data_IF_240547747794
#
_entry.id   IF_240547747794
#
_cell.length_a   1.000
_cell.length_b   1.000
_cell.length_c   1.000
_cell.angle_alpha   90.00
_cell.angle_beta   90.00
_cell.angle_gamma   90.00
#
_symmetry.space_group_name_H-M   'P 1'
#
loop_
_entity.id
_entity.type
_entity.pdbx_description
1 polymer ?
#
# COMPACT_ATOMS: atom_id res chain seq x y z
N UNK A 1 -2.16 -0.40 -20.93
CA UNK A 1 -1.24 -1.58 -20.82
C UNK A 1 -0.71 -1.20 -19.03
N UNK A 2 -1.34 -1.61 -18.54
CA UNK A 2 -0.97 -1.77 -17.00
C UNK A 2 0.63 -2.81 -16.64
N UNK A 3 1.35 -2.14 -15.81
CA UNK A 3 2.46 -2.61 -16.18
C UNK A 3 2.41 -3.64 -15.41
N UNK A 4 3.00 -5.14 -15.67
CA UNK A 4 2.81 -6.73 -14.57
C UNK A 4 3.57 -6.23 -13.54
N UNK A 5 4.82 -5.40 -14.19
CA UNK A 5 6.11 -5.43 -12.76
C UNK A 5 5.40 -4.83 -11.86
N UNK A 6 4.45 -3.40 -11.83
CA UNK A 6 4.34 -2.60 -10.58
C UNK A 6 3.37 -3.18 -9.92
N UNK A 7 2.84 -4.57 -10.58
CA UNK A 7 1.27 -5.48 -10.02
C UNK A 7 2.05 -6.48 -9.32
N UNK A 8 3.39 -7.12 -9.56
CA UNK A 8 4.34 -8.23 -8.89
C UNK A 8 4.59 -7.55 -7.47
N UNK A 9 5.60 -6.46 -7.51
CA UNK A 9 6.06 -5.21 -6.85
C UNK A 9 4.89 -5.25 -5.20
N UNK A 10 3.54 -4.71 -6.19
CA UNK A 10 1.91 -4.52 -5.14
C UNK A 10 1.88 -5.70 -4.24
N UNK A 11 1.71 -6.56 -4.69
CA UNK A 11 1.54 -8.38 -4.78
C UNK A 11 2.35 -8.25 -3.19
N UNK A 12 4.14 -8.36 -3.63
CA UNK A 12 5.07 -8.77 -2.81
C UNK A 12 5.02 -7.74 -1.41
N UNK A 13 4.77 -6.16 -1.79
CA UNK A 13 4.31 -5.40 -0.48
C UNK A 13 3.59 -5.76 0.67
N UNK A 14 2.30 -6.41 -0.74
CA UNK A 14 0.98 -6.78 0.72
C UNK A 14 1.21 -8.34 1.31
N UNK A 15 2.22 -8.65 0.82
CA UNK A 15 2.27 -10.36 1.39
C UNK A 15 3.15 -9.91 2.98
N UNK A 16 4.24 -8.79 2.64
CA UNK A 16 5.06 -8.33 3.71
C UNK A 16 4.29 -7.55 4.44
N UNK A 17 3.32 -6.53 4.27
CA UNK A 17 2.15 -6.07 4.99
C UNK A 17 1.90 -6.89 6.13
N UNK A 18 1.12 -7.85 5.76
CA UNK A 18 0.55 -8.67 6.39
C UNK A 18 0.98 -9.79 7.13
N UNK A 19 2.55 -10.08 6.72
CA UNK A 19 3.14 -10.54 7.40
C UNK A 19 3.66 -10.08 8.45
N UNK A 20 4.40 -8.72 8.65
CA UNK A 20 4.03 -7.60 9.37
C UNK A 20 3.21 -7.64 10.55
N UNK A 21 1.79 -7.53 9.86
CA UNK A 21 0.82 -7.61 10.90
C UNK A 21 0.49 -9.41 12.12
N UNK A 22 0.98 -9.81 10.76
CA UNK A 22 1.18 -11.07 11.94
C UNK A 22 1.84 -11.37 12.76
N UNK A 23 3.03 -11.05 12.41
CA UNK A 23 4.16 -11.29 13.13
C UNK A 23 3.93 -10.17 14.36
N UNK A 24 3.10 -8.62 14.70
CA UNK A 24 3.12 -7.81 15.62
C UNK A 24 2.00 -8.13 16.51
N UNK A 25 0.92 -9.08 15.58
CA UNK A 25 -0.07 -9.95 16.58
C UNK A 25 0.51 -11.29 17.37
N UNK A 26 1.78 -11.92 16.84
CA UNK A 26 2.06 -12.87 17.96
C UNK A 26 3.22 -12.38 18.63
N UNK A 27 2.86 -12.96 20.05
CA UNK A 27 3.23 -12.86 20.95
C UNK A 27 3.97 -13.84 21.89
N UNK A 28 5.39 -14.02 22.39
CA UNK A 28 5.45 -14.94 22.86
C UNK A 28 5.48 -15.40 24.06
N UNK A 29 5.84 -16.43 25.35
CA UNK A 29 6.03 -16.32 26.16
C UNK A 29 7.64 -16.09 26.65
N UNK A 30 7.74 -15.07 27.52
CA UNK A 30 8.90 -14.64 27.70
C UNK A 30 9.99 -14.29 26.53
N UNK A 31 11.37 -14.23 27.03
CA UNK A 31 12.64 -14.33 25.86
C UNK A 31 12.50 -15.16 24.53
N UNK A 32 10.95 -16.34 24.08
CA UNK A 32 11.72 -17.13 23.37
C UNK A 32 12.04 -16.68 21.99
N UNK A 33 12.08 -15.21 21.45
CA UNK A 33 11.71 -14.87 20.07
C UNK A 33 12.82 -14.18 19.53
N UNK A 34 13.14 -14.48 18.24
CA UNK A 34 14.46 -14.12 17.50
C UNK A 34 14.02 -13.40 16.53
N UNK A 35 14.52 -11.55 16.13
CA UNK A 35 14.43 -11.30 15.10
C UNK A 35 15.85 -11.27 14.51
N UNK A 36 16.21 -11.57 13.29
CA UNK A 36 17.36 -11.49 12.41
C UNK A 36 17.24 -10.37 11.60
N UNK A 37 18.20 -9.82 10.89
CA UNK A 37 18.12 -8.95 9.83
C UNK A 37 19.50 -8.56 9.52
N UNK A 38 20.15 -9.48 7.80
CA UNK A 38 21.04 -9.13 7.63
C UNK A 38 21.35 -8.58 6.43
N UNK A 39 21.86 -7.22 6.04
CA UNK A 39 21.74 -6.25 5.31
C UNK A 39 22.85 -7.03 4.03
N UNK A 40 22.19 -7.00 2.91
CA UNK A 40 23.27 -7.36 1.53
C UNK A 40 24.20 -6.84 1.54
N UNK A 41 25.04 -7.92 1.07
CA UNK A 41 26.65 -7.79 1.48
C UNK A 41 27.49 -8.18 2.85
N UNK A 42 26.81 -8.32 3.76
CA UNK A 42 27.41 -9.06 4.90
C UNK A 42 27.79 -10.88 4.52
N UNK A 43 28.87 -11.13 5.48
CA UNK A 43 28.47 -12.85 5.38
C UNK A 43 27.76 -13.69 6.03
N UNK A 44 27.25 -14.82 5.57
CA UNK A 44 26.58 -15.42 6.60
C UNK A 44 27.22 -16.40 7.75
N UNK A 45 28.60 -16.85 7.21
CA UNK A 45 29.99 -17.35 8.12
C UNK A 45 29.56 -16.57 9.43
N UNK A 46 29.91 -15.22 9.28
CA UNK A 46 29.90 -14.19 10.47
C UNK A 46 28.23 -14.15 11.37
N UNK A 47 27.52 -14.52 10.85
CA UNK A 47 25.93 -14.45 11.85
C UNK A 47 25.80 -15.62 12.02
N UNK A 48 26.67 -16.83 10.98
CA UNK A 48 26.80 -18.06 12.00
C UNK A 48 27.41 -18.23 13.36
N UNK A 49 28.43 -17.56 13.19
CA UNK A 49 29.30 -17.61 14.29
C UNK A 49 28.88 -16.95 15.97
N UNK A 50 28.36 -15.73 15.29
CA UNK A 50 27.53 -14.59 16.35
C UNK A 50 26.46 -15.66 16.79
N UNK A 51 25.53 -16.54 15.77
CA UNK A 51 24.84 -17.71 16.61
C UNK A 51 25.23 -18.48 17.51
N UNK A 52 26.30 -18.98 16.92
CA UNK A 52 26.94 -20.20 17.84
C UNK A 52 27.41 -19.70 19.07
N UNK A 53 27.86 -18.31 19.22
CA UNK A 53 28.73 -17.80 20.91
C UNK A 53 27.18 -17.34 21.19
N UNK A 54 26.29 -17.19 20.63
CA UNK A 54 24.37 -16.54 21.51
C UNK A 54 24.24 -18.10 21.83
N UNK A 55 24.34 -19.59 21.18
CA UNK A 55 23.97 -20.16 21.84
C UNK A 55 24.50 -21.12 23.06
N UNK A 56 26.32 -21.11 23.21
CA UNK A 56 26.62 -21.18 24.30
C UNK A 56 26.20 -20.11 25.59
N UNK A 57 26.58 -18.55 25.39
CA UNK A 57 26.00 -18.06 26.16
C UNK A 57 24.44 -18.54 27.06
N UNK A 58 23.27 -18.62 26.19
CA UNK A 58 22.00 -18.95 26.41
C UNK A 58 22.26 -20.65 27.05
N UNK A 59 22.91 -21.36 26.62
CA UNK A 59 23.45 -22.66 27.72
C UNK A 59 24.03 -22.18 29.25
N UNK A 60 25.09 -21.43 28.92
CA UNK A 60 25.67 -21.21 30.45
C UNK A 60 24.84 -20.25 31.35
N UNK A 61 24.24 -19.28 30.86
CA UNK A 61 22.93 -18.89 31.56
C UNK A 61 21.82 -19.48 31.78
N UNK A 62 21.70 -20.91 31.53
CA UNK A 62 20.53 -21.83 31.85
C UNK A 62 19.53 -21.03 31.32
N UNK A 63 19.23 -20.68 29.90
CA UNK A 63 18.16 -19.78 29.55
C UNK A 63 16.58 -21.23 28.97
N UNK A 64 15.51 -20.25 29.06
CA UNK A 64 14.57 -21.19 28.76
C UNK A 64 14.83 -22.47 27.12
N UNK A 65 14.64 -23.76 27.39
CA UNK A 65 14.98 -24.74 26.58
C UNK A 65 14.16 -24.23 25.07
N UNK A 66 12.97 -23.41 25.45
CA UNK A 66 12.05 -22.51 24.00
C UNK A 66 13.23 -21.78 23.21
N UNK A 67 14.22 -21.04 23.66
CA UNK A 67 15.31 -20.23 22.76
C UNK A 67 16.68 -20.88 22.42
N UNK A 68 16.82 -22.06 23.40
CA UNK A 68 17.93 -22.81 22.04
C UNK A 68 17.33 -23.21 21.16
N UNK A 69 15.96 -23.78 21.11
CA UNK A 69 15.02 -24.56 20.16
C UNK A 69 14.73 -23.30 19.05
N UNK A 70 14.98 -22.13 19.51
CA UNK A 70 14.72 -20.70 18.34
C UNK A 70 15.99 -20.53 17.58
N UNK A 71 17.13 -20.52 18.54
CA UNK A 71 18.37 -20.08 17.87
C UNK A 71 18.51 -21.73 17.14
N UNK A 72 18.84 -22.97 17.60
CA UNK A 72 18.84 -23.87 16.60
C UNK A 72 18.03 -23.88 15.07
N UNK A 73 16.84 -23.66 15.03
CA UNK A 73 15.59 -23.46 14.03
C UNK A 73 16.51 -22.52 13.41
N UNK A 74 17.02 -21.37 13.80
CA UNK A 74 17.11 -19.80 12.97
C UNK A 74 18.75 -20.69 12.25
N UNK A 75 19.67 -21.77 13.10
CA UNK A 75 21.03 -21.69 12.40
C UNK A 75 20.69 -23.17 11.28
N UNK A 76 19.65 -23.95 11.40
CA UNK A 76 18.90 -24.68 10.13
C UNK A 76 18.80 -23.85 9.18
N UNK A 77 17.62 -22.74 9.42
CA UNK A 77 17.61 -21.92 8.09
C UNK A 77 18.39 -21.25 7.24
N UNK A 78 19.49 -20.68 8.14
CA UNK A 78 20.42 -20.26 7.83
C UNK A 78 21.68 -20.73 6.76
N UNK A 79 21.21 -22.26 7.09
CA UNK A 79 22.41 -23.31 6.33
C UNK A 79 21.73 -23.66 5.10
N UNK A 80 20.58 -23.03 4.78
CA UNK A 80 20.14 -23.73 3.10
C UNK A 80 20.15 -22.34 2.36
N UNK A 81 20.88 -21.26 3.22
CA UNK A 81 21.40 -19.72 2.35
C UNK A 81 22.81 -20.25 2.14
N UNK A 82 23.10 -20.42 0.86
CA UNK A 82 24.88 -19.93 0.24
C UNK A 82 25.49 -18.55 0.95
N UNK A 83 24.41 -17.70 0.01
CA UNK A 83 24.78 -16.35 0.13
C UNK A 83 23.74 -15.43 0.69
N UNK A 84 24.53 -13.72 1.37
CA UNK A 84 23.04 -13.02 1.91
C UNK A 84 22.18 -12.35 0.15
N UNK A 85 20.98 -13.21 0.05
CA UNK A 85 20.08 -12.30 -1.36
C UNK A 85 20.92 -11.27 -1.68
N UNK A 86 20.28 -10.16 -2.58
CA UNK A 86 20.48 -8.70 -2.82
C UNK A 86 19.93 -7.80 -1.95
N UNK A 87 18.60 -8.05 -1.66
CA UNK A 87 17.93 -7.18 -0.98
C UNK A 87 18.67 -7.13 0.42
N UNK A 88 19.15 -8.14 1.46
CA UNK A 88 19.06 -8.92 2.27
C UNK A 88 18.48 -9.95 2.90
N UNK A 89 18.73 -10.85 4.27
CA UNK A 89 17.84 -11.62 4.40
C UNK A 89 16.73 -11.35 5.48
N UNK A 90 15.65 -11.30 5.96
CA UNK A 90 14.80 -11.28 7.22
C UNK A 90 14.47 -12.59 7.91
N UNK A 91 14.69 -12.91 9.19
CA UNK A 91 14.63 -14.27 10.06
C UNK A 91 14.26 -13.79 11.24
N UNK A 92 12.69 -14.84 11.21
CA UNK A 92 11.72 -14.67 12.41
C UNK A 92 11.78 -15.81 13.01
N UNK A 93 12.15 -16.10 13.79
CA UNK A 93 12.26 -17.41 14.65
C UNK A 93 11.77 -17.11 16.17
N UNK A 94 10.87 -18.49 16.67
CA UNK A 94 10.44 -18.60 18.09
C UNK A 94 9.37 -19.18 18.06
N UNK A 95 8.54 -19.47 19.22
CA UNK A 95 7.46 -20.34 20.05
C UNK A 95 6.83 -19.20 20.20
N UNK A 96 5.94 -19.28 19.71
CA UNK A 96 4.32 -18.23 19.67
C UNK A 96 3.21 -19.23 20.49
N UNK A 97 2.44 -18.65 21.44
CA UNK A 97 1.18 -19.48 22.18
C UNK A 97 0.22 -18.88 21.30
N UNK A 98 -0.71 -19.72 20.60
CA UNK A 98 -1.30 -19.77 19.73
C UNK A 98 -3.03 -19.37 20.34
N UNK A 99 -3.98 -18.78 20.26
CA UNK A 99 -5.41 -18.80 21.33
C UNK A 99 -5.91 -20.07 21.69
N UNK A 100 -5.64 -21.40 21.03
CA UNK A 100 -5.74 -22.62 21.93
C UNK A 100 -4.76 -23.14 22.95
N UNK A 101 -3.64 -21.51 23.26
CA UNK A 101 -3.00 -22.23 24.68
C UNK A 101 -1.89 -23.07 23.93
N UNK A 102 -1.81 -23.55 22.79
CA UNK A 102 -0.84 -24.21 22.25
C UNK A 102 0.32 -23.62 21.91
N UNK A 103 1.83 -24.47 21.89
CA UNK A 103 3.16 -23.62 21.73
C UNK A 103 3.29 -24.22 20.29
N UNK A 104 3.15 -22.96 19.46
CA UNK A 104 3.41 -23.02 18.02
C UNK A 104 5.33 -22.87 17.33
N UNK A 105 5.74 -23.84 16.82
CA UNK A 105 6.94 -22.95 16.45
C UNK A 105 6.71 -22.05 15.36
N UNK A 106 7.44 -21.05 15.34
CA UNK A 106 7.26 -19.89 13.97
C UNK A 106 8.71 -19.82 13.60
N UNK A 107 8.69 -20.30 12.38
CA UNK A 107 9.89 -19.80 11.61
C UNK A 107 9.72 -19.37 10.37
N UNK A 108 10.23 -17.94 10.01
CA UNK A 108 9.94 -17.84 8.85
C UNK A 108 10.67 -16.91 7.99
N UNK A 109 11.48 -16.97 7.11
CA UNK A 109 12.48 -16.74 6.59
C UNK A 109 11.75 -16.20 5.13
N UNK A 110 12.76 -14.90 4.84
CA UNK A 110 12.32 -14.22 3.18
C UNK A 110 13.40 -13.05 3.22
N UNK A 111 13.67 -12.49 1.70
CA UNK A 111 13.75 -11.48 1.19
C UNK A 111 13.01 -10.62 1.02
N UNK A 112 13.47 -9.33 1.28
CA UNK A 112 12.61 -7.90 1.81
C UNK A 112 12.40 -7.59 -0.07
N UNK A 113 11.35 -6.87 -0.24
CA UNK A 113 11.23 -6.41 -1.43
C UNK A 113 12.59 -5.14 -1.99
N UNK A 114 13.11 -4.44 -0.79
CA UNK A 114 14.14 -3.48 -1.04
C UNK A 114 15.38 -4.02 -0.15
N UNK A 115 16.02 -3.81 -0.36
CA UNK A 115 17.67 -3.45 0.12
C UNK A 115 17.54 -2.76 1.60
N UNK A 116 17.81 -3.43 2.84
CA UNK A 116 17.96 -3.23 3.85
C UNK A 116 18.75 -3.08 4.41
N UNK A 117 19.31 -1.25 4.64
CA UNK A 117 21.23 -1.14 5.36
C UNK A 117 20.40 -1.33 6.96
N UNK A 118 19.91 -2.36 7.78
CA UNK A 118 20.10 -1.93 8.94
C UNK A 118 20.62 -3.97 9.61
N UNK A 119 21.36 -3.89 10.44
CA UNK A 119 21.62 -5.11 10.42
C UNK A 119 20.92 -4.84 11.94
N UNK A 120 20.05 -5.90 12.74
CA UNK A 120 19.25 -6.52 13.83
C UNK A 120 19.54 -7.80 14.19
N UNK A 121 19.91 -8.08 15.68
CA UNK A 121 19.73 -9.15 16.29
C UNK A 121 19.04 -8.87 17.68
N UNK A 122 18.22 -9.87 18.14
CA UNK A 122 17.47 -9.25 19.03
C UNK A 122 16.33 -10.31 19.54
N UNK A 123 16.75 -10.66 21.20
CA UNK A 123 15.53 -11.37 21.81
C UNK A 123 14.79 -10.92 22.45
N UNK A 124 13.99 -11.24 22.24
CA UNK A 124 12.65 -10.10 23.47
C UNK A 124 11.47 -11.17 22.93
N UNK A 125 10.15 -10.71 23.80
CA UNK A 125 9.15 -11.26 23.65
C UNK A 125 8.05 -11.03 22.59
N UNK A 126 8.63 -10.25 22.12
CA UNK A 126 7.78 -10.20 20.50
C UNK A 126 8.75 -9.51 19.24
N UNK A 127 8.54 -9.94 17.90
CA UNK A 127 9.06 -9.73 17.34
C UNK A 127 9.38 -8.18 16.68
N UNK A 128 10.38 -8.22 16.44
CA UNK A 128 10.77 -6.45 15.83
C UNK A 128 11.14 -5.90 14.31
N UNK A 129 9.57 -5.96 14.32
CA UNK A 129 8.90 -5.13 12.91
C UNK A 129 9.89 -4.00 12.68
N UNK A 130 10.28 -3.10 13.10
CA UNK A 130 10.02 -1.59 13.09
C UNK A 130 11.15 -1.42 11.71
N UNK A 131 12.57 -2.21 11.61
CA UNK A 131 12.71 -1.80 10.58
C UNK A 131 12.33 -2.32 8.81
N UNK A 132 11.10 -3.16 9.23
CA UNK A 132 10.38 -3.29 8.05
C UNK A 132 9.28 -2.27 7.72
N UNK A 133 8.58 -1.83 8.51
CA UNK A 133 8.07 -0.64 8.35
C UNK A 133 8.42 0.78 8.01
N UNK A 134 9.74 0.58 8.16
CA UNK A 134 10.49 1.47 7.65
C UNK A 134 10.67 1.26 5.84
N UNK A 135 10.53 0.22 5.48
CA UNK A 135 10.75 -0.25 4.19
C UNK A 135 9.38 -0.02 3.92
N UNK A 136 8.44 -0.19 4.07
CA UNK A 136 7.04 -0.13 3.76
C UNK A 136 6.36 1.34 3.80
N UNK A 137 7.22 2.37 4.16
CA UNK A 137 7.02 3.77 4.10
C UNK A 137 7.20 4.01 2.64
N UNK A 138 5.96 4.40 2.54
CA UNK A 138 5.39 4.95 1.11
C UNK A 138 6.76 5.85 0.15
N UNK A 139 7.38 4.97 -1.13
CA UNK A 139 7.88 5.56 -1.93
C UNK A 139 7.28 6.81 -2.51
N UNK A 140 6.13 7.43 -2.50
CA UNK A 140 5.46 8.89 -2.99
C UNK A 140 6.22 9.88 -1.98
N UNK A 141 6.76 10.46 -2.89
CA UNK A 141 7.76 11.71 -2.58
C UNK A 141 6.96 12.78 -3.26
N UNK A 142 6.49 13.68 -2.05
CA UNK A 142 5.63 14.73 -2.15
C UNK A 142 6.64 16.09 -2.49
N UNK A 143 6.84 17.13 -3.35
CA UNK A 143 7.44 18.06 -3.07
C UNK A 143 6.55 19.47 -2.35
N UNK A 144 7.25 19.66 -1.76
CA UNK A 144 6.74 21.38 -1.38
C UNK A 144 7.21 22.55 -1.84
N UNK A 145 6.77 23.04 -2.59
CA UNK A 145 7.55 24.78 -2.85
C UNK A 145 6.81 25.66 -2.06
N UNK A 146 7.44 26.62 -0.77
CA UNK A 146 7.24 27.49 0.12
C UNK A 146 7.52 28.71 -0.55
N UNK A 147 6.46 30.08 -0.92
CA UNK A 147 7.08 31.30 -1.36
C UNK A 147 6.51 31.84 -0.07
N UNK A 148 7.73 32.76 0.88
CA UNK A 148 7.13 33.87 1.23
C UNK A 148 7.28 34.93 0.33
N UNK A 149 6.21 35.77 1.13
CA UNK A 149 6.06 37.21 0.59
C UNK A 149 7.50 38.48 1.19
N UNK A 150 8.33 37.44 1.99
CA UNK A 150 9.55 38.54 2.33
C UNK A 150 10.66 38.05 1.59
N UNK A 151 10.33 37.13 -0.16
CA UNK A 151 11.36 37.02 -0.77
C UNK A 151 12.41 35.34 -0.73
N UNK A 152 11.83 34.87 0.23
CA UNK A 152 12.72 33.55 0.35
C UNK A 152 11.72 32.49 0.12
N UNK A 153 12.39 31.38 -0.77
CA UNK A 153 11.64 30.13 -1.66
C UNK A 153 12.30 29.33 -0.43
N UNK A 154 11.89 27.65 -0.12
CA UNK A 154 12.02 27.09 0.13
C UNK A 154 11.60 25.55 0.15
N UNK A 155 12.19 25.13 -0.75
CA UNK A 155 12.01 23.56 -1.26
C UNK A 155 12.21 22.41 -0.26
N UNK A 156 11.29 22.05 -0.09
CA UNK A 156 11.03 20.57 0.53
C UNK A 156 10.89 18.51 0.07
N UNK A 157 11.08 18.23 0.09
CA UNK A 157 10.38 16.84 0.09
C UNK A 157 9.57 16.36 1.31
N UNK A 158 8.33 15.58 1.65
CA UNK A 158 8.06 14.41 2.12
C UNK A 158 7.83 13.13 1.57
N UNK A 159 8.50 12.30 2.51
CA UNK A 159 8.89 11.08 1.85
C UNK A 159 8.33 9.90 3.01
N UNK A 160 6.97 9.48 3.21
CA UNK A 160 6.12 9.38 4.52
C UNK A 160 6.24 10.08 5.60
N UNK A 161 6.71 9.77 6.39
CA UNK A 161 6.82 10.72 7.73
C UNK A 161 7.95 11.63 8.20
N UNK A 162 9.05 11.46 6.93
CA UNK A 162 10.56 12.31 7.20
C UNK A 162 10.47 13.55 6.22
N UNK A 163 10.33 14.56 6.82
CA UNK A 163 10.25 15.60 6.26
C UNK A 163 12.16 16.20 5.43
N UNK A 164 12.06 16.23 4.40
CA UNK A 164 13.99 16.39 4.26
C UNK A 164 13.56 18.48 3.14
N UNK A 165 14.61 18.98 3.62
CA UNK A 165 15.06 20.24 3.24
C UNK A 165 15.60 20.25 2.20
N UNK A 166 15.41 20.29 0.59
CA UNK A 166 16.53 20.09 -0.09
C UNK A 166 17.47 21.33 -0.53
N UNK A 167 16.28 22.80 -0.55
CA UNK A 167 17.32 24.05 -0.71
C UNK A 167 16.58 25.39 -0.13
N UNK A 168 16.91 26.50 0.73
CA UNK A 168 16.44 27.73 0.71
C UNK A 168 17.45 28.68 0.07
N UNK A 169 17.05 29.58 -0.36
CA UNK A 169 17.02 30.54 -0.66
C UNK A 169 16.62 32.15 -0.81
N UNK A 170 17.23 32.88 -0.27
CA UNK A 170 16.49 34.63 -0.38
C UNK A 170 16.87 35.47 -1.08
N UNK A 171 15.90 36.11 -1.73
CA UNK A 171 16.29 36.71 -2.29
C UNK A 171 15.51 38.10 -1.55
N UNK A 172 16.18 39.41 -1.95
CA UNK A 172 16.08 40.85 -1.44
C UNK A 172 14.96 41.66 -2.28
N UNK A 173 14.16 41.97 -1.97
CA UNK A 173 12.81 42.54 -2.75
C UNK A 173 12.70 44.04 -2.10
N UNK A 174 13.66 44.67 -3.19
CA UNK A 174 13.54 46.06 -2.74
C UNK A 174 12.05 46.61 -2.93
N UNK A 175 11.22 46.12 -2.88
CA UNK A 175 10.00 46.63 -2.64
C UNK A 175 9.63 47.20 -1.19
N UNK A 176 10.45 46.91 -0.20
CA UNK A 176 10.49 47.29 1.35
C UNK A 176 10.94 48.53 1.13
N UNK A 177 11.53 49.17 0.15
CA UNK A 177 12.55 49.78 0.85
C UNK A 177 11.63 51.13 -0.39
N UNK A 178 10.72 51.83 0.85
CA UNK A 178 9.82 52.52 0.42
C UNK A 178 11.61 53.97 1.28
N UNK A 179 12.13 54.13 -0.29
CA UNK A 179 13.23 55.90 -0.11
C UNK A 179 12.19 56.87 0.38
N UNK A 180 12.22 57.39 2.00
CA UNK A 180 11.93 58.73 2.60
C UNK A 180 12.32 59.95 1.23
N UNK A 181 11.91 59.51 -0.17
CA UNK A 181 12.11 61.06 -1.13
C UNK A 181 11.53 60.36 -2.24
N UNK A 182 10.80 61.49 -2.72
CA UNK A 182 9.95 61.50 -3.30
C UNK A 182 9.75 61.32 -4.87
N UNK A 183 10.23 60.30 -5.62
CA UNK A 183 10.01 59.88 -7.03
C UNK A 183 9.10 59.13 -7.51
N UNK A 184 8.89 59.54 -8.57
CA UNK A 184 7.49 59.02 -9.01
C UNK A 184 7.23 57.35 -9.12
N UNK A 185 5.79 57.10 -8.71
CA UNK A 185 5.55 55.87 -8.20
C UNK A 185 5.56 54.93 -9.72
N UNK A 186 5.21 55.28 -11.39
CA UNK A 186 5.21 54.59 -11.97
C UNK A 186 5.97 53.72 -12.17
N UNK A 187 7.48 54.01 -12.37
CA UNK A 187 8.60 53.76 -13.00
C UNK A 187 8.79 52.12 -11.76
N UNK A 188 9.06 52.76 -10.75
CA UNK A 188 8.95 51.20 -9.79
C UNK A 188 7.92 50.66 -8.98
N UNK A 189 6.28 50.76 -10.16
CA UNK A 189 5.55 49.50 -10.03
C UNK A 189 6.41 49.07 -10.64
N UNK A 190 6.53 48.45 -11.97
CA UNK A 190 7.70 48.30 -12.98
C UNK A 190 8.61 47.27 -12.62
N UNK A 191 9.73 48.15 -12.24
CA UNK A 191 10.80 47.62 -10.91
C UNK A 191 10.84 46.32 -10.52
N UNK A 192 9.42 46.60 -9.51
CA UNK A 192 9.01 45.66 -9.13
C UNK A 192 8.09 44.52 -9.46
N UNK A 193 7.56 44.75 -10.86
CA UNK A 193 7.17 43.05 -11.32
C UNK A 193 8.18 42.62 -11.96
N UNK A 194 9.19 43.03 -12.57
CA UNK A 194 10.19 42.79 -13.40
C UNK A 194 11.35 42.13 -12.26
N UNK A 195 11.26 42.28 -11.36
CA UNK A 195 11.81 41.67 -10.11
C UNK A 195 11.60 40.51 -9.52
N UNK A 196 10.06 40.56 -9.37
CA UNK A 196 8.88 39.17 -9.09
C UNK A 196 9.38 38.36 -10.28
N UNK A 197 8.97 38.61 -11.50
CA UNK A 197 9.20 38.06 -12.51
C UNK A 197 10.64 37.05 -12.73
N UNK A 198 11.77 37.98 -12.21
CA UNK A 198 13.02 37.37 -11.91
C UNK A 198 12.86 36.28 -10.42
N UNK A 199 12.59 36.71 -9.39
CA UNK A 199 12.19 35.49 -8.49
C UNK A 199 11.24 34.56 -8.58
N UNK A 200 10.22 34.72 -10.07
CA UNK A 200 9.23 33.37 -10.10
C UNK A 200 10.00 32.51 -11.45
N UNK A 201 11.05 32.92 -11.71
CA UNK A 201 11.96 32.29 -13.32
C UNK A 201 12.70 31.75 -11.78
N UNK A 202 13.60 32.39 -11.38
CA UNK A 202 14.31 31.35 -10.11
C UNK A 202 13.73 30.33 -9.59
N UNK A 203 12.47 30.56 -9.10
CA UNK A 203 12.23 29.53 -8.32
C UNK A 203 11.73 28.20 -9.38
N UNK A 204 11.27 28.68 -10.25
CA UNK A 204 10.58 27.37 -11.24
C UNK A 204 12.19 26.95 -11.73
N UNK A 205 13.17 27.39 -12.30
CA UNK A 205 14.39 26.94 -12.91
C UNK A 205 15.14 26.37 -11.69
N UNK A 206 14.90 26.39 -10.18
CA UNK A 206 15.44 25.52 -9.04
C UNK A 206 14.22 24.33 -9.28
N UNK A 207 13.19 24.73 -9.49
CA UNK A 207 12.42 23.30 -8.78
C UNK A 207 12.49 22.35 -10.05
N UNK A 208 12.90 22.70 -11.07
CA UNK A 208 13.40 22.05 -12.47
C UNK A 208 14.08 20.97 -11.89
N UNK A 209 15.33 21.63 -11.49
CA UNK A 209 16.72 21.15 -11.29
C UNK A 209 16.35 20.00 -9.84
N UNK A 210 15.28 20.57 -8.83
CA UNK A 210 15.22 19.87 -7.65
C UNK A 210 14.34 18.51 -7.99
N UNK A 211 13.33 18.50 -8.59
CA UNK A 211 12.15 17.58 -8.52
C UNK A 211 12.24 17.16 -10.23
N UNK A 212 12.93 17.09 -11.07
CA UNK A 212 13.12 16.36 -11.96
C UNK A 212 14.35 15.77 -12.15
N UNK A 213 14.95 14.44 -11.97
CA UNK A 213 16.02 13.68 -12.67
C UNK A 213 16.39 13.77 -13.97
N UNK A 214 18.07 14.50 -13.59
CA UNK A 214 18.24 14.57 -15.06
C UNK A 214 18.58 13.36 -15.68
N UNK A 215 18.70 11.83 -15.12
CA UNK A 215 18.98 10.91 -15.73
C UNK A 215 17.90 10.16 -16.71
N UNK A 216 16.53 10.69 -15.76
CA UNK A 216 14.95 9.74 -16.60
C UNK A 216 14.50 11.03 -17.31
N UNK A 217 14.54 12.42 -16.62
CA UNK A 217 13.65 13.27 -17.20
C UNK A 217 12.51 13.57 -17.05
N UNK A 218 12.24 12.54 -15.80
CA UNK A 218 11.08 12.81 -15.25
C UNK A 218 10.79 13.30 -14.11
N UNK A 219 9.67 13.87 -13.42
CA UNK A 219 9.55 14.29 -12.29
C UNK A 219 9.38 13.40 -11.04
N UNK A 220 10.59 12.89 -9.92
CA UNK A 220 10.61 12.10 -8.83
C UNK A 220 9.64 12.11 -8.39
N UNK A 221 8.62 13.12 -8.00
CA UNK A 221 7.85 14.04 -7.22
C UNK A 221 6.37 13.06 -7.81
N UNK A 222 5.81 12.29 -6.99
CA UNK A 222 4.27 11.81 -7.16
C UNK A 222 2.90 13.15 -7.35
N UNK A 223 3.50 14.00 -6.62
CA UNK A 223 3.03 15.09 -6.65
C UNK A 223 3.59 16.51 -6.02
N UNK A 224 3.10 17.89 -6.21
CA UNK A 224 3.63 19.02 -5.66
C UNK A 224 2.76 19.95 -5.23
N UNK A 225 2.92 20.16 -3.85
CA UNK A 225 2.28 21.70 -3.03
C UNK A 225 2.60 22.95 -3.46
N UNK A 226 1.78 23.72 -3.82
CA UNK A 226 2.43 25.06 -3.93
C UNK A 226 1.66 25.70 -2.66
N UNK A 227 2.95 26.44 -2.03
CA UNK A 227 2.35 27.72 -1.04
C UNK A 227 3.08 28.85 -0.94
N UNK A 228 2.21 29.81 -0.76
CA UNK A 228 2.65 31.41 -0.71
C UNK A 228 1.65 31.91 -0.20
N UNK A 229 1.72 33.42 0.06
CA UNK A 229 1.02 34.58 0.46
C UNK A 229 -0.03 35.06 -0.95
N UNK A 230 -0.85 35.76 -0.51
CA UNK A 230 -1.85 36.44 -1.92
C UNK A 230 -1.17 36.64 -3.12
N UNK A 231 -1.78 36.62 -4.24
CA UNK A 231 -1.22 37.23 -5.64
C UNK A 231 -0.39 36.02 -6.13
N UNK A 232 0.60 34.95 -5.35
CA UNK A 232 1.79 34.19 -5.77
C UNK A 232 1.27 32.95 -6.82
N UNK A 233 -0.37 32.61 -6.76
CA UNK A 233 -1.35 31.87 -7.18
C UNK A 233 -0.80 31.64 -8.32
N UNK A 234 -1.60 32.92 -8.88
CA UNK A 234 -1.79 33.45 -10.15
C UNK A 234 -0.53 33.63 -11.13
N UNK A 235 0.68 34.31 -10.51
CA UNK A 235 2.04 34.21 -10.43
C UNK A 235 2.31 32.69 -11.23
N UNK A 236 2.92 32.16 -10.51
CA UNK A 236 3.67 30.84 -10.54
C UNK A 236 2.45 30.22 -11.22
N UNK A 237 1.19 29.48 -11.88
CA UNK A 237 0.60 28.93 -12.49
C UNK A 237 0.54 29.29 -13.64
N UNK A 238 0.07 30.96 -14.11
CA UNK A 238 0.17 31.73 -15.31
C UNK A 238 1.55 31.90 -16.38
N UNK A 239 2.62 31.85 -15.45
CA UNK A 239 4.08 32.29 -15.70
C UNK A 239 4.34 31.27 -16.73
N UNK A 240 4.26 31.03 -17.96
CA UNK A 240 4.87 29.93 -18.90
C UNK A 240 6.12 29.66 -18.92
N UNK A 241 7.07 29.80 -17.79
CA UNK A 241 8.17 29.15 -17.18
C UNK A 241 8.40 28.36 -16.73
N UNK A 242 7.25 28.04 -15.76
CA UNK A 242 6.89 26.50 -15.31
C UNK A 242 7.19 25.37 -16.05
N UNK A 243 7.85 24.11 -15.60
CA UNK A 243 8.25 23.13 -16.54
C UNK A 243 6.83 22.62 -16.29
N UNK A 244 5.74 22.41 -17.88
CA UNK A 244 4.38 21.59 -18.45
C UNK A 244 4.66 20.17 -16.71
N UNK A 245 5.77 19.72 -17.20
CA UNK A 245 5.84 18.02 -16.76
C UNK A 245 5.19 18.48 -15.21
N UNK A 246 6.36 19.22 -14.37
CA UNK A 246 5.98 19.64 -12.96
C UNK A 246 4.44 20.08 -12.86
N UNK A 247 4.46 21.20 -13.30
CA UNK A 247 2.60 22.26 -13.65
C UNK A 247 1.75 20.73 -13.92
N UNK A 248 1.21 19.91 -14.47
CA UNK A 248 0.49 18.44 -14.01
C UNK A 248 0.67 17.87 -13.16
N UNK A 249 1.81 18.12 -12.34
CA UNK A 249 1.66 17.37 -10.89
C UNK A 249 1.49 18.31 -10.21
N UNK A 250 0.98 19.24 -10.21
CA UNK A 250 0.60 20.48 -9.11
C UNK A 250 -0.52 19.48 -8.41
N UNK A 251 -0.73 19.13 -6.74
CA UNK A 251 -2.02 19.06 -6.63
C UNK A 251 -3.13 19.92 -5.73
N UNK A 252 -2.44 20.78 -5.24
CA UNK A 252 -2.69 21.51 -4.57
C UNK A 252 -2.20 22.96 -3.98
N UNK A 253 -2.98 23.97 -3.99
CA UNK A 253 -2.10 25.11 -3.91
C UNK A 253 -2.62 26.06 -2.26
N UNK A 254 -2.34 26.13 -1.37
CA UNK A 254 -2.21 26.50 -0.07
C UNK A 254 -1.59 27.98 0.01
N UNK A 255 -2.66 28.76 0.69
CA UNK A 255 -2.12 30.29 1.19
C UNK A 255 -1.89 30.05 2.71
N UNK A 256 -0.55 30.33 2.63
CA UNK A 256 -0.08 30.64 4.02
C UNK A 256 0.10 32.20 4.31
N UNK A 257 0.54 32.81 5.84
CA UNK A 257 0.37 34.33 6.10
C UNK A 257 1.60 34.08 7.09
N UNK A 258 1.88 32.65 7.34
CA UNK A 258 2.67 32.71 8.17
C UNK A 258 4.51 31.98 7.95
N UNK A 259 5.40 32.45 8.71
CA UNK A 259 6.86 32.01 8.30
C UNK A 259 7.26 30.83 7.51
N UNK A 260 8.04 30.47 7.12
CA UNK A 260 8.55 29.83 6.32
C UNK A 260 8.76 28.04 6.96
N UNK A 261 8.85 28.01 7.91
CA UNK A 261 8.72 26.74 9.01
C UNK A 261 7.56 26.27 9.29
N UNK A 262 6.88 27.23 9.72
CA UNK A 262 5.34 26.73 10.53
C UNK A 262 4.58 27.13 9.30
N UNK A 263 4.63 27.49 8.37
CA UNK A 263 4.11 27.54 7.37
C UNK A 263 4.18 25.90 6.73
N UNK A 264 5.29 25.09 6.48
CA UNK A 264 5.64 23.62 6.19
C UNK A 264 4.74 23.37 7.39
N UNK A 265 4.59 22.96 8.76
CA UNK A 265 3.92 22.12 9.24
C UNK A 265 2.37 22.31 9.26
N UNK A 266 1.84 23.74 8.62
CA UNK A 266 0.32 23.81 7.86
C UNK A 266 0.26 23.04 6.79
N UNK A 267 1.05 22.87 5.72
CA UNK A 267 0.93 22.80 4.71
C UNK A 267 0.74 21.12 4.69
N UNK A 268 1.55 20.30 6.01
CA UNK A 268 1.51 18.98 5.93
C UNK A 268 0.37 18.41 6.12
N UNK A 269 -0.24 18.77 7.21
CA UNK A 269 -1.70 18.51 8.08
C UNK A 269 -2.54 19.00 6.72
N UNK A 270 -2.61 19.90 6.15
CA UNK A 270 -3.72 19.97 5.06
C UNK A 270 -3.38 19.22 4.00
N UNK A 271 -2.46 19.04 3.43
CA UNK A 271 -2.03 18.21 2.51
C UNK A 271 -2.03 16.81 2.34
N UNK A 272 -2.38 15.99 4.33
CA UNK A 272 -2.77 14.36 4.15
C UNK A 272 -3.95 14.29 3.61
N UNK A 273 -4.92 15.05 3.62
CA UNK A 273 -6.33 15.06 2.78
C UNK A 273 -5.89 13.98 1.63
N UNK A 274 -5.24 15.28 0.75
CA UNK A 274 -5.04 15.21 -0.62
C UNK A 274 -4.14 14.06 -0.80
N UNK A 275 -3.12 14.09 -0.41
CA UNK A 275 -1.97 12.65 -0.29
C UNK A 275 -2.79 11.26 -0.16
N UNK A 276 -3.67 11.16 0.71
CA UNK A 276 -4.73 10.18 0.84
C UNK A 276 -5.16 9.92 -0.51
N UNK A 277 -5.71 10.92 -0.64
CA UNK A 277 -7.01 10.75 -1.88
C UNK A 277 -5.63 10.39 -3.63
N UNK A 278 -4.93 10.77 -3.34
CA UNK A 278 -3.93 10.61 -4.13
C UNK A 278 -3.59 9.28 -4.24
N UNK A 279 -2.86 8.52 -3.45
CA UNK A 279 -2.70 7.21 -3.05
C UNK A 279 -3.83 6.06 -3.66
N UNK A 280 -4.85 6.77 -3.43
CA UNK A 280 -5.95 5.66 -3.36
C UNK A 280 -6.63 5.91 -5.64
N UNK A 281 -6.17 7.08 -6.15
CA UNK A 281 -6.12 7.16 -7.66
C UNK A 281 -6.49 5.50 -8.28
N UNK A 282 -4.70 5.01 -8.00
CA UNK A 282 -4.77 4.08 -9.02
C UNK A 282 -6.31 3.02 -8.94
N UNK A 283 -6.40 2.86 -7.60
CA UNK A 283 -7.92 2.12 -7.15
C UNK A 283 -8.87 2.23 -7.67
N UNK A 284 -9.40 3.39 -7.65
CA UNK A 284 -10.54 4.16 -7.97
C UNK A 284 -10.85 4.15 -9.85
N UNK A 285 -9.55 4.22 -10.17
CA UNK A 285 -9.42 4.01 -11.75
C UNK A 285 -10.03 3.15 -12.02
N UNK A 286 -9.10 1.78 -11.46
CA UNK A 286 -9.67 0.32 -11.59
C UNK A 286 -10.71 0.17 -11.42
N UNK A 287 -11.38 0.70 -9.99
CA UNK A 287 -12.70 0.22 -9.80
C UNK A 287 -13.84 1.26 -10.92
N UNK A 288 -13.23 2.20 -11.29
CA UNK A 288 -13.97 3.29 -12.54
C UNK A 288 -13.75 2.39 -13.72
N UNK A 289 -12.81 1.59 -14.06
CA UNK A 289 -12.90 0.65 -15.35
C UNK A 289 -13.95 -1.19 -14.58
N UNK A 290 -13.91 -0.94 -13.80
CA UNK A 290 -14.89 -2.35 -13.83
C UNK A 290 -15.99 -1.68 -14.12
N UNK A 291 -16.88 -1.12 -13.21
CA UNK A 291 -17.94 -0.40 -13.59
C UNK A 291 -18.44 -0.06 -14.52
N UNK A 292 -17.38 0.60 -15.21
CA UNK A 292 -17.73 1.13 -17.06
C UNK A 292 -17.40 -0.39 -17.66
N UNK A 293 -17.23 -1.51 -17.85
CA UNK A 293 -17.50 -2.69 -18.19
C UNK A 293 -18.74 -3.12 -17.78
N UNK A 294 -19.45 -3.19 -16.49
CA UNK A 294 -20.12 -3.64 -16.28
C UNK A 294 -21.76 -3.03 -16.98
N UNK A 295 -21.05 -1.77 -17.47
CA UNK A 295 -22.67 -0.79 -18.10
C UNK A 295 -22.60 -1.14 -19.05
N UNK A 296 -21.57 -1.41 -19.77
CA UNK A 296 -21.52 -1.90 -21.39
C UNK A 296 -21.79 -3.13 -21.63
N UNK A 297 -21.48 -4.30 -20.51
CA UNK A 297 -21.56 -5.43 -21.24
C UNK A 297 -21.66 -6.28 -19.69
N UNK A 298 -22.81 -6.59 -19.32
CA UNK A 298 -22.40 -7.14 -17.56
C UNK A 298 -21.91 -8.95 -18.17
N UNK A 299 -21.95 -9.39 -19.03
CA UNK A 299 -21.60 -10.68 -19.26
C UNK A 299 -19.92 -11.02 -19.30
N UNK A 300 -19.19 -9.86 -19.48
CA UNK A 300 -17.52 -9.53 -19.73
C UNK A 300 -16.92 -9.01 -18.09
N UNK A 301 -18.01 -9.32 -17.39
CA UNK A 301 -17.93 -9.42 -15.59
C UNK A 301 -18.34 -10.59 -14.85
N UNK A 302 -17.38 -10.54 -14.31
CA UNK A 302 -18.13 -12.40 -13.00
C UNK A 302 -17.62 -11.21 -11.46
N UNK A 303 -18.86 -12.09 -10.67
CA UNK A 303 -18.75 -11.45 -9.62
C UNK A 303 -19.40 -13.00 -9.10
N UNK A 304 -19.07 -13.24 -7.72
CA UNK A 304 -19.22 -14.10 -6.61
C UNK A 304 -18.19 -15.22 -6.54
N UNK A 305 -17.53 -15.87 -5.71
CA UNK A 305 -16.63 -17.08 -5.43
C UNK A 305 -16.64 -17.81 -6.20
N UNK A 306 -17.13 -18.78 -6.22
CA UNK A 306 -17.46 -19.77 -6.95
C UNK A 306 -17.17 -19.79 -8.66
N UNK A 307 -17.88 -18.72 -8.95
CA UNK A 307 -17.94 -18.17 -10.65
C UNK A 307 -16.69 -18.10 -10.73
N UNK A 308 -15.99 -16.88 -10.04
CA UNK A 308 -15.05 -16.30 -10.16
C UNK A 308 -13.78 -17.46 -10.24
N UNK A 309 -13.77 -18.15 -9.42
CA UNK A 309 -13.09 -19.24 -9.18
C UNK A 309 -13.01 -20.34 -10.48
N UNK A 310 -14.04 -20.62 -11.30
CA UNK A 310 -14.42 -21.64 -12.60
C UNK A 310 -14.10 -20.50 -13.24
N UNK A 311 -14.13 -19.30 -13.48
CA UNK A 311 -13.76 -18.52 -14.45
C UNK A 311 -11.93 -18.19 -14.32
N UNK A 312 -11.07 -18.46 -13.16
CA UNK A 312 -9.88 -18.25 -13.08
C UNK A 312 -9.08 -19.48 -13.28
N UNK A 313 -9.85 -20.82 -13.04
CA UNK A 313 -9.60 -22.13 -13.60
C UNK A 313 -9.66 -22.06 -15.44
N UNK A 314 -10.11 -21.63 -16.09
CA UNK A 314 -10.82 -21.60 -17.42
C UNK A 314 -9.56 -20.21 -17.45
N UNK A 315 -8.97 -19.83 -17.36
CA UNK A 315 -8.28 -18.46 -17.25
C UNK A 315 -9.16 -17.78 -18.38
N UNK A 316 -10.11 -17.08 -17.92
CA UNK A 316 -10.74 -16.51 -19.15
C UNK A 316 -10.41 -14.90 -18.41
N UNK A 317 -10.53 -14.99 -17.36
CA UNK A 317 -10.32 -13.61 -16.30
C UNK A 317 -8.49 -12.55 -17.05
N UNK A 318 -8.82 -11.42 -17.07
CA UNK A 318 -7.72 -10.45 -17.69
C UNK A 318 -7.25 -9.78 -16.31
N UNK A 319 -8.37 -9.52 -15.62
CA UNK A 319 -8.31 -8.97 -14.00
C UNK A 319 -8.65 -9.32 -13.03
N UNK A 320 -8.02 -9.74 -12.08
CA UNK A 320 -8.72 -9.89 -10.25
C UNK A 320 -8.29 -9.34 -9.65
N UNK A 321 -9.84 -8.81 -9.23
CA UNK A 321 -9.92 -7.40 -7.95
C UNK A 321 -10.47 -8.20 -6.83
N UNK A 322 -9.45 -8.07 -5.87
CA UNK A 322 -10.04 -8.78 -4.79
C UNK A 322 -9.88 -7.81 -3.17
N UNK A 323 -10.89 -7.90 -2.62
CA UNK A 323 -10.74 -6.91 -1.33
C UNK A 323 -9.45 -7.61 -0.08
N UNK A 324 -9.05 -6.13 0.64
CA UNK A 324 -7.64 -6.97 0.97
C UNK A 324 -8.52 -7.57 2.38
N UNK A 325 -9.37 -7.31 3.08
CA UNK A 325 -9.99 -7.53 4.17
C UNK A 325 -11.01 -9.37 3.95
N UNK A 326 -11.09 -9.67 2.83
CA UNK A 326 -12.04 -10.83 2.57
C UNK A 326 -12.10 -11.95 3.78
N UNK A 327 -13.17 -11.73 4.35
CA UNK A 327 -13.39 -12.77 5.55
C UNK A 327 -13.70 -14.14 4.98
N UNK A 328 -13.34 -14.59 3.48
CA UNK A 328 -13.75 -16.02 3.14
C UNK A 328 -12.40 -16.58 3.54
N UNK A 329 -12.28 -18.16 4.20
CA UNK A 329 -11.28 -19.19 4.48
C UNK A 329 -12.00 -20.25 3.54
N UNK A 330 -10.53 -20.35 2.52
CA UNK A 330 -10.75 -21.67 2.08
C UNK A 330 -10.19 -23.28 2.69
N UNK A 331 -10.85 -24.25 2.67
CA UNK A 331 -10.51 -25.39 3.28
C UNK A 331 -10.43 -26.38 2.01
N UNK A 332 -8.65 -26.72 1.88
CA UNK A 332 -8.66 -27.51 0.37
C UNK A 332 -9.16 -28.95 1.02
N UNK A 333 -8.79 -29.39 1.99
CA UNK A 333 -9.19 -31.14 2.14
C UNK A 333 -10.14 -31.26 2.67
N UNK A 334 -11.51 -31.50 2.52
CA UNK A 334 -12.30 -31.37 3.62
C UNK A 334 -12.43 -33.27 3.14
N UNK A 335 -12.14 -34.22 4.00
CA UNK A 335 -12.06 -35.54 3.85
C UNK A 335 -13.28 -36.16 4.35
N UNK A 336 -14.56 -36.64 3.29
CA UNK A 336 -15.42 -37.14 4.00
C UNK A 336 -15.27 -38.51 4.51
N UNK A 337 -15.85 -39.14 5.61
CA UNK A 337 -15.00 -39.87 6.49
C UNK A 337 -15.45 -41.20 5.75
N UNK A 338 -16.71 -41.16 5.45
CA UNK A 338 -17.39 -42.10 4.64
C UNK A 338 -17.06 -42.51 3.08
N UNK A 339 -16.76 -41.63 2.48
CA UNK A 339 -16.44 -41.91 0.89
C UNK A 339 -15.05 -41.37 0.11
N UNK A 340 -14.10 -40.57 1.21
CA UNK A 340 -12.22 -40.52 0.96
C UNK A 340 -12.50 -39.28 0.02
N UNK A 341 -13.92 -38.65 -0.16
CA UNK A 341 -13.60 -38.06 -1.41
C UNK A 341 -13.03 -36.43 -0.34
N UNK A 342 -12.46 -35.46 -1.14
CA UNK A 342 -11.56 -34.39 -1.06
C UNK A 342 -12.30 -33.41 -1.49
N UNK A 343 -13.64 -32.73 -0.90
CA UNK A 343 -14.20 -31.38 -1.39
C UNK A 343 -13.11 -30.01 -1.02
N UNK A 344 -12.90 -28.88 -1.79
CA UNK A 344 -12.77 -28.03 -1.38
C UNK A 344 -14.07 -26.99 -1.42
N UNK A 345 -13.93 -26.46 0.07
CA UNK A 345 -15.37 -25.38 0.28
C UNK A 345 -14.85 -24.40 0.70
N UNK A 346 -15.32 -23.11 0.36
CA UNK A 346 -14.86 -21.46 0.54
C UNK A 346 -16.24 -20.68 1.45
N UNK A 347 -15.90 -20.89 3.19
CA UNK A 347 -16.99 -20.32 3.83
C UNK A 347 -16.62 -18.90 4.26
N UNK A 348 -17.60 -18.57 4.29
CA UNK A 348 -17.48 -17.30 5.50
C UNK A 348 -17.46 -17.44 6.92
N UNK A 349 -16.88 -16.45 7.64
CA UNK A 349 -16.86 -16.43 9.54
C UNK A 349 -18.65 -16.93 9.84
N UNK A 350 -19.36 -16.50 9.40
CA UNK A 350 -20.38 -16.62 9.44
C UNK A 350 -21.24 -18.36 9.19
N UNK A 351 -21.06 -18.53 8.00
CA UNK A 351 -21.09 -19.90 7.48
C UNK A 351 -20.47 -21.21 8.09
N UNK A 352 -19.54 -21.04 8.73
CA UNK A 352 -17.84 -21.71 10.10
C UNK A 352 -18.86 -21.83 11.20
N UNK A 353 -19.87 -21.32 11.36
CA UNK A 353 -21.01 -21.54 12.66
C UNK A 353 -22.01 -22.60 12.52
N UNK A 354 -22.32 -22.63 11.77
CA UNK A 354 -23.59 -23.77 10.85
C UNK A 354 -22.70 -24.53 10.26
N UNK A 355 -23.03 -25.52 11.75
CA UNK A 355 -22.74 -27.17 12.11
C UNK A 355 -23.18 -27.79 10.67
N UNK A 356 -23.80 -27.62 9.67
CA UNK A 356 -24.94 -27.81 8.69
C UNK A 356 -23.45 -28.22 7.72
N UNK A 357 -22.68 -26.88 7.58
CA UNK A 357 -22.02 -26.57 6.00
C UNK A 357 -21.04 -27.47 6.51
N UNK A 358 -20.61 -27.72 7.51
CA UNK A 358 -19.05 -28.96 8.03
C UNK A 358 -19.84 -30.22 7.78
N UNK A 359 -21.53 -30.58 7.70
CA UNK A 359 -21.68 -32.02 7.35
C UNK A 359 -22.40 -31.93 5.93
N UNK A 360 -21.91 -33.03 4.91
CA UNK A 360 -22.71 -33.51 3.81
C UNK A 360 -24.06 -33.47 3.96
N UNK A 361 -25.12 -33.24 2.72
CA UNK A 361 -26.37 -33.50 2.83
C UNK A 361 -26.78 -34.31 2.58
N UNK A 362 -25.88 -35.41 2.06
CA UNK A 362 -25.95 -36.89 1.71
C UNK A 362 -25.44 -37.83 2.72
N UNK A 363 -24.62 -37.84 3.81
CA UNK A 363 -24.43 -38.43 4.62
C UNK A 363 -23.74 -37.57 5.98
N UNK A 364 -24.57 -37.60 7.01
CA UNK A 364 -24.39 -36.98 8.44
C UNK A 364 -23.06 -37.68 9.15
N UNK A 365 -21.97 -37.51 8.60
CA UNK A 365 -21.01 -37.95 8.76
C UNK A 365 -19.67 -36.50 8.79
N UNK A 366 -19.11 -36.00 9.97
CA UNK A 366 -18.26 -34.94 10.41
C UNK A 366 -17.39 -34.99 9.27
N UNK A 367 -17.13 -34.12 8.86
CA UNK A 367 -16.08 -34.08 7.71
C UNK A 367 -14.58 -33.26 8.86
N UNK A 368 -13.49 -33.63 8.57
CA UNK A 368 -12.51 -33.07 9.55
C UNK A 368 -11.65 -32.27 8.56
N UNK A 369 -11.82 -31.28 9.41
CA UNK A 369 -10.56 -29.91 8.62
C UNK A 369 -9.31 -30.39 9.18
N UNK A 370 -8.49 -30.75 8.20
CA UNK A 370 -7.22 -30.77 8.27
C UNK A 370 -6.26 -29.32 8.01
N UNK A 371 -6.85 -28.48 7.10
CA UNK A 371 -6.27 -26.86 6.64
C UNK A 371 -7.12 -26.40 6.66
N UNK A 372 -6.61 -24.85 7.21
CA UNK A 372 -7.86 -23.87 6.63
C UNK A 372 -6.54 -22.44 6.43
N UNK A 373 -6.82 -22.07 5.08
CA UNK A 373 -6.20 -21.17 4.74
C UNK A 373 -6.95 -19.93 4.26
N UNK A 374 -6.91 -18.65 4.29
CA UNK A 374 -7.40 -17.90 3.88
C UNK A 374 -7.28 -17.50 2.58
N UNK A 375 -8.43 -17.26 1.68
CA UNK A 375 -8.84 -17.51 0.00
C UNK A 375 -7.95 -16.08 -0.37
N UNK A 376 -7.55 -14.87 0.53
CA UNK A 376 -6.57 -14.38 -0.17
C UNK A 376 -4.88 -14.47 -0.62
N UNK A 377 -4.82 -15.15 0.71
CA UNK A 377 -3.53 -15.67 0.86
C UNK A 377 -2.96 -16.84 -0.30
N UNK A 378 -4.13 -17.65 -0.20
CA UNK A 378 -3.96 -18.02 -1.82
C UNK A 378 -3.82 -17.79 -3.05
N UNK A 379 -4.54 -17.01 -2.85
CA UNK A 379 -4.94 -15.98 -4.58
C UNK A 379 -3.12 -15.54 -4.53
N UNK A 380 -2.75 -14.91 -3.76
CA UNK A 380 -1.78 -14.22 -3.82
C UNK A 380 -0.51 -15.05 -3.33
N UNK A 381 -0.17 -16.47 -3.40
CA UNK A 381 0.88 -17.34 -3.30
C UNK A 381 0.45 -17.97 -4.84
N UNK A 382 -1.01 -18.34 -5.44
CA UNK A 382 -0.82 -18.71 -6.82
C UNK A 382 -0.97 -17.75 -8.15
N UNK A 383 -1.28 -16.68 -7.89
CA UNK A 383 -1.03 -15.67 -8.98
C UNK A 383 -0.05 -15.94 -10.18
N UNK A 384 0.76 -16.44 -10.30
CA UNK A 384 1.82 -17.04 -10.82
C UNK A 384 1.59 -17.96 -11.87
N UNK A 385 0.93 -19.00 -11.12
CA UNK A 385 0.12 -20.02 -11.88
C UNK A 385 -0.81 -19.76 -13.01
N UNK A 386 -1.85 -18.80 -12.73
CA UNK A 386 -2.35 -18.48 -13.29
C UNK A 386 -2.23 -17.39 -14.45
N UNK A 387 -1.37 -16.65 -14.10
CA UNK A 387 -0.60 -15.48 -15.24
C UNK A 387 -1.45 -14.63 -15.53
N UNK A 388 -2.21 -14.14 -14.14
CA UNK A 388 -3.16 -13.32 -14.05
C UNK A 388 -2.87 -11.76 -13.33
N UNK A 389 -3.32 -10.68 -13.61
CA UNK A 389 -3.25 -9.55 -13.19
C UNK A 389 -4.33 -9.51 -11.74
N UNK A 390 -3.73 -10.12 -10.63
CA UNK A 390 -4.12 -9.96 -9.35
C UNK A 390 -4.17 -8.43 -8.94
N UNK A 391 -4.86 -7.90 -8.47
CA UNK A 391 -5.11 -6.48 -7.77
C UNK A 391 -5.81 -6.51 -6.81
N UNK A 392 -5.03 -6.15 -5.83
CA UNK A 392 -6.17 -6.09 -4.08
C UNK A 392 -6.23 -4.32 -4.19
N UNK A 393 -7.78 -4.39 -3.60
CA UNK A 393 -8.16 -3.09 -3.30
C UNK A 393 -8.27 -2.65 -1.85
N UNK A 394 -7.82 -2.10 -1.11
CA UNK A 394 -7.78 -2.16 0.52
C UNK A 394 -9.01 -0.74 1.11
N UNK A 395 -9.39 -0.31 -0.21
CA UNK A 395 -10.60 0.77 0.37
C UNK A 395 -11.47 0.43 1.10
N UNK A 396 -11.39 0.75 1.96
CA UNK A 396 -12.92 1.47 2.98
C UNK A 396 -13.62 1.90 3.03
N UNK A 397 -13.89 3.01 1.96
CA UNK A 397 -14.42 4.36 2.18
C UNK A 397 -14.83 4.31 0.60
N UNK A 398 -16.12 5.07 0.33
CA UNK A 398 -16.73 5.07 -0.79
C UNK A 398 -17.01 4.26 -2.02
N UNK A 399 -16.04 3.77 -2.80
CA UNK A 399 -16.45 2.96 -4.16
C UNK A 399 -15.91 1.69 -3.64
N UNK A 400 -14.82 1.57 -2.70
CA UNK A 400 -14.44 0.19 -2.66
C UNK A 400 -15.48 -0.49 -1.09
N UNK A 401 -15.98 0.39 -0.47
CA UNK A 401 -16.97 -0.55 0.33
C UNK A 401 -18.32 -0.87 -0.38
N UNK A 402 -18.58 0.34 -1.20
CA UNK A 402 -19.80 -0.13 -2.15
C UNK A 402 -19.54 -1.30 -2.85
N UNK A 403 -18.24 -1.99 -3.64
CA UNK A 403 -18.01 -2.72 -4.18
C UNK A 403 -17.98 -4.02 -3.15
N UNK A 404 -17.37 -4.17 -1.96
CA UNK A 404 -17.51 -5.02 -1.12
C UNK A 404 -19.08 -5.53 -0.62
N UNK A 405 -19.90 -4.45 -0.22
CA UNK A 405 -21.55 -4.80 -0.38
C UNK A 405 -22.17 -5.63 -1.72
N UNK A 406 -21.24 -4.67 -2.93
CA UNK A 406 -22.31 -5.19 -3.96
C UNK A 406 -21.70 -6.66 -4.79
N UNK A 407 -20.35 -7.16 -4.47
CA UNK A 407 -19.79 -7.74 -5.31
C UNK A 407 -19.49 -8.94 -3.77
N UNK A 408 -19.31 -9.38 -2.67
CA UNK A 408 -19.25 -9.69 -1.81
C UNK A 408 -17.47 -9.91 -1.73
N UNK A 409 -16.88 -8.70 -2.39
CA UNK A 409 -15.29 -8.68 -2.42
C UNK A 409 -14.71 -9.81 -3.13
N UNK A 410 -15.01 -9.97 -4.23
CA UNK A 410 -13.94 -10.60 -5.50
C UNK A 410 -15.28 -10.76 -6.43
N UNK A 411 -14.25 -9.91 -8.24
CA UNK A 411 -14.91 -9.71 -8.97
C UNK A 411 -13.58 -10.09 -9.90
N UNK A 412 -13.67 -10.30 -11.09
CA UNK A 412 -12.97 -10.82 -12.16
C UNK A 412 -13.50 -9.90 -13.65
N UNK A 413 -12.41 -9.04 -14.32
CA UNK A 413 -12.90 -9.07 -15.72
C UNK A 413 -12.36 -10.01 -16.53
N UNK A 414 -13.53 -10.40 -17.46
CA UNK A 414 -13.07 -11.32 -18.32
C UNK A 414 -12.60 -10.59 -19.88
N UNK A 415 -11.16 -11.35 -20.28
CA UNK A 415 -10.80 -11.14 -21.33
C UNK A 415 -11.95 -11.18 -22.93
N UNK A 416 -12.95 -12.45 -22.35
CA UNK A 416 -13.99 -12.55 -23.52
C UNK A 416 -14.84 -13.40 -22.60
N UNK A 417 -16.38 -12.70 -23.26
CA UNK A 417 -17.45 -13.15 -22.85
C UNK A 417 -17.99 -14.90 -22.42
N UNK A 418 -17.81 -15.10 -21.28
CA UNK A 418 -18.49 -16.44 -20.72
C UNK A 418 -19.69 -16.56 -20.94
N UNK A 419 -20.50 -17.50 -21.30
CA UNK A 419 -21.89 -17.91 -20.65
C UNK A 419 -21.57 -19.18 -19.47
N UNK A 420 -21.47 -17.79 -18.23
CA UNK A 420 -21.33 -18.97 -17.19
C UNK A 420 -22.95 -19.48 -16.79
N UNK A 421 -23.02 -21.03 -17.24
CA UNK A 421 -24.38 -21.53 -16.91
C UNK A 421 -24.66 -21.57 -15.27
N UNK A 422 -25.54 -20.74 -15.09
CA UNK A 422 -26.10 -20.39 -14.07
C UNK A 422 -27.29 -22.31 -13.82
N UNK A 423 -26.21 -22.69 -12.39
CA UNK A 423 -26.55 -23.32 -11.66
C UNK A 423 -27.79 -22.66 -10.61
N UNK A 424 -29.00 -22.68 -10.67
CA UNK A 424 -29.70 -22.72 -9.95
C UNK A 424 -29.57 -22.89 -8.85
N UNK A 425 -28.90 -22.14 -7.61
CA UNK A 425 -29.40 -22.69 -6.54
C UNK A 425 -30.68 -22.25 -5.96
N UNK A 426 -32.11 -23.27 -5.49
CA UNK A 426 -33.20 -22.56 -5.28
C UNK A 426 -33.16 -21.57 -4.91
N UNK A 427 -34.04 -20.60 -5.06
CA UNK A 427 -34.61 -19.50 -4.53
C UNK A 427 -35.23 -19.75 -3.80
N UNK A 428 -35.15 -19.50 -2.18
CA UNK A 428 -35.94 -19.04 -1.19
C UNK A 428 -35.77 -18.53 0.06
N UNK A 429 -34.20 -17.39 -0.03
CA UNK A 429 -34.26 -16.71 1.03
C UNK A 429 -33.24 -15.38 0.44
N UNK A 430 -32.92 -15.40 -0.88
CA UNK A 430 -32.17 -13.82 -1.31
C UNK A 430 -33.46 -12.93 -1.52
N UNK A 431 -33.37 -11.59 -0.86
CA UNK A 431 -34.13 -10.90 -1.30
C UNK A 431 -33.31 -10.34 -2.54
N UNK A 432 -34.44 -9.73 -3.42
CA UNK A 432 -33.96 -9.48 -4.70
C UNK A 432 -32.76 -8.00 -4.33
N UNK A 433 -31.44 -8.14 -4.25
CA UNK A 433 -30.60 -7.44 -4.77
C UNK A 433 -30.56 -6.24 -5.68
N UNK A 434 -31.47 -5.31 -5.17
CA UNK A 434 -31.65 -3.87 -5.98
C UNK A 434 -30.91 -3.73 -6.81
N UNK A 435 -30.39 -4.14 -7.85
CA UNK A 435 -28.88 -3.16 -8.98
C UNK A 435 -29.19 -2.43 -9.05
N UNK A 436 -30.33 -1.70 -9.42
CA UNK A 436 -30.76 -0.45 -9.69
C UNK A 436 -30.62 0.59 -8.70
N UNK A 437 -30.59 -0.03 -7.25
CA UNK A 437 -30.04 0.97 -6.66
C UNK A 437 -28.99 1.04 -6.06
N UNK A 438 -27.70 0.03 -6.50
CA UNK A 438 -26.79 0.41 -6.46
C UNK A 438 -25.99 1.02 -7.59
N UNK A 439 -26.26 0.80 -9.02
CA UNK A 439 -25.98 2.08 -9.75
C UNK A 439 -26.29 3.05 -9.14
N UNK A 440 -27.33 3.72 -8.78
CA UNK A 440 -27.80 4.78 -8.81
C UNK A 440 -26.85 5.65 -7.29
N UNK A 441 -26.80 4.71 -6.10
CA UNK A 441 -25.34 5.13 -5.14
C UNK A 441 -23.84 5.37 -5.19
N UNK A 442 -23.83 4.26 -6.35
CA UNK A 442 -22.18 4.84 -7.04
C UNK A 442 -22.22 5.68 -7.87
N UNK A 443 -23.35 5.98 -8.81
CA UNK A 443 -23.71 7.49 -9.57
C UNK A 443 -23.79 8.15 -8.73
N UNK A 444 -24.33 8.59 -7.72
CA UNK A 444 -24.71 9.88 -6.44
C UNK A 444 -23.25 9.82 -6.31
N UNK A 445 -22.25 8.73 -6.07
CA UNK A 445 -21.17 9.67 -5.34
C UNK A 445 -19.91 9.77 -6.32
N UNK A 446 -20.12 9.11 -7.76
CA UNK A 446 -19.12 9.76 -8.55
C UNK A 446 -19.31 10.99 -9.02
N UNK A 447 -20.70 11.10 -9.15
CA UNK A 447 -21.13 12.73 -9.62
C UNK A 447 -20.94 14.06 -8.77
N UNK A 448 -20.94 13.35 -7.43
CA UNK A 448 -20.61 14.67 -6.25
C UNK A 448 -19.43 14.28 -6.44
N UNK A 449 -18.35 14.05 -6.17
CA UNK A 449 -17.20 13.76 -6.06
C UNK A 449 -16.52 14.61 -7.66
N UNK A 450 -17.66 14.77 -8.55
CA UNK A 450 -17.16 15.19 -9.84
C UNK A 450 -17.36 16.37 -9.62
N UNK A 451 -18.82 17.31 -9.06
CA UNK A 451 -19.38 18.52 -8.98
C UNK A 451 -18.57 19.19 -7.55
N UNK A 452 -17.67 18.96 -6.83
CA UNK A 452 -17.17 19.25 -5.64
C UNK A 452 -15.93 19.59 -6.50
N UNK A 453 -14.71 19.51 -7.61
CA UNK A 453 -14.26 19.96 -8.32
C UNK A 453 -14.52 21.21 -9.21
N UNK A 454 -15.78 21.52 -9.50
CA UNK A 454 -16.52 22.65 -10.11
C UNK A 454 -16.92 23.50 -9.12
N UNK A 455 -16.93 23.73 -7.80
CA UNK A 455 -17.77 24.40 -7.17
C UNK A 455 -16.38 24.94 -6.51
N UNK A 456 -15.27 24.60 -6.98
CA UNK A 456 -13.79 25.76 -5.99
C UNK A 456 -13.11 26.70 -7.27
N UNK A 457 -13.58 26.73 -8.07
CA UNK A 457 -13.42 27.32 -9.68
C UNK A 457 -13.88 28.58 -9.64
#
# INVERSE_FOLDING_TARGET
>A
MFDAHENHWNIEIWKIKKLIKDLDAAQGNGTSIISLIIPPGDQISRVTKMLQDEYETATKSQSPANLLGAITSTQQRLELYGEVPHNGLVLNAGTVLTEDGIEKNVNIDFEPFKPINASLFLRDSKFHTKALFELLSSDHKFGFIIMDGNGTTLFRTLSGNSPKVLHKFSVEDPSRKRDREGQSALPFAGLGLEKCNNYFRKTAELATQFFIDPSTGQPEVTGLFLLGAAGFKVGLSDICMFDPRLGAKILDIYRTRSGEEYAFDVAIRLSLETINIVNTIPERKLLGKYSEEIRQDPRRCVSEVDKTLEALEMGAIEILIVLDFLAIDRYPDLKNTSTGEVLVKYLNRYEERDKDNLCDSATSGGLVVQEKMSLVDWLANEHERFGRVLRFVIDTIGPGFLFGEAVRGIAGLLRYQLEVTTIESDDSDALPINKASIEESLNLYFVVSSNLKKDYY
#
